data_IF_895394364451
#
_entry.id   IF_895394364451
#
_cell.length_a   1.000
_cell.length_b   1.000
_cell.length_c   1.000
_cell.angle_alpha   90.00
_cell.angle_beta   90.00
_cell.angle_gamma   90.00
#
_symmetry.space_group_name_H-M   'P 1'
#
loop_
_entity.id
_entity.type
_entity.pdbx_description
1 polymer ?
#
# COMPACT_ATOMS: atom_id res chain seq x y z
N UNK A 1 -67.33 9.97 -37.68
CA UNK A 1 -66.22 10.35 -38.76
C UNK A 1 -65.05 11.03 -37.50
N UNK A 2 -63.68 10.19 -37.95
CA UNK A 2 -62.99 11.02 -37.68
C UNK A 2 -62.78 12.06 -37.94
N UNK A 3 -62.12 13.00 -37.56
CA UNK A 3 -61.03 14.10 -37.47
C UNK A 3 -59.88 14.34 -36.29
N UNK A 4 -58.48 14.43 -36.17
CA UNK A 4 -57.53 13.54 -35.64
C UNK A 4 -57.39 14.56 -34.27
N UNK A 5 -56.29 13.74 -33.48
CA UNK A 5 -55.83 14.85 -32.37
C UNK A 5 -54.41 15.99 -32.40
N UNK A 6 -54.28 16.87 -31.98
CA UNK A 6 -53.47 17.72 -31.67
C UNK A 6 -51.79 17.13 -31.57
N UNK A 7 -51.85 16.16 -31.82
CA UNK A 7 -50.54 15.79 -31.50
C UNK A 7 -49.67 15.57 -32.91
N UNK A 8 -50.50 16.05 -34.15
CA UNK A 8 -50.11 16.60 -34.95
C UNK A 8 -49.26 17.84 -35.56
N UNK A 9 -50.40 18.45 -34.42
CA UNK A 9 -49.36 20.36 -35.05
C UNK A 9 -47.87 20.25 -33.75
N UNK A 10 -48.06 19.11 -32.83
CA UNK A 10 -46.30 19.43 -32.21
C UNK A 10 -45.11 18.83 -33.18
N UNK A 11 -45.60 17.75 -33.69
CA UNK A 11 -44.52 17.33 -34.73
C UNK A 11 -43.89 18.27 -35.47
N UNK A 12 -44.87 19.23 -36.44
CA UNK A 12 -44.45 19.94 -37.43
C UNK A 12 -43.78 21.19 -36.82
N UNK A 13 -43.79 21.18 -36.13
CA UNK A 13 -43.05 22.47 -35.39
C UNK A 13 -41.39 22.62 -34.98
N UNK A 14 -41.64 20.95 -34.38
CA UNK A 14 -39.83 20.50 -33.86
C UNK A 14 -39.43 20.21 -35.26
N UNK A 15 -39.90 19.49 -36.47
CA UNK A 15 -38.56 19.40 -37.32
C UNK A 15 -38.57 20.54 -38.06
N UNK A 16 -39.32 21.15 -38.12
CA UNK A 16 -38.82 22.83 -38.76
C UNK A 16 -37.59 23.97 -37.92
N UNK A 17 -37.47 23.00 -36.59
CA UNK A 17 -36.17 24.12 -35.57
C UNK A 17 -34.81 23.16 -36.08
N UNK A 18 -35.48 21.71 -36.43
CA UNK A 18 -34.56 20.67 -36.59
C UNK A 18 -33.20 21.03 -38.09
N UNK A 19 -34.01 21.47 -38.98
CA UNK A 19 -33.57 21.83 -40.23
C UNK A 19 -32.95 23.26 -40.69
N UNK A 20 -33.38 24.34 -39.51
CA UNK A 20 -33.00 25.24 -39.56
C UNK A 20 -31.49 26.10 -39.26
N UNK A 21 -30.34 24.95 -38.95
CA UNK A 21 -28.88 25.14 -38.99
C UNK A 21 -28.02 24.83 -39.18
N UNK A 22 -27.85 24.30 -40.06
CA UNK A 22 -27.30 23.82 -41.48
C UNK A 22 -26.55 24.73 -42.31
N UNK A 23 -25.50 25.61 -41.91
CA UNK A 23 -24.99 26.26 -42.37
C UNK A 23 -24.29 25.83 -43.68
N UNK A 24 -24.17 26.23 -44.56
CA UNK A 24 -23.38 26.07 -45.75
C UNK A 24 -22.04 26.38 -46.07
N UNK A 25 -21.34 26.60 -46.91
CA UNK A 25 -20.06 27.05 -47.10
C UNK A 25 -18.95 26.94 -46.52
N UNK A 26 -17.58 26.16 -46.73
CA UNK A 26 -16.37 26.32 -46.51
C UNK A 26 -16.09 24.77 -47.75
N UNK A 27 -15.52 25.48 -48.89
CA UNK A 27 -15.02 24.57 -50.05
C UNK A 27 -13.84 25.66 -50.02
N UNK A 28 -12.60 25.28 -49.11
CA UNK A 28 -11.17 25.90 -49.47
C UNK A 28 -10.42 24.35 -49.44
N UNK A 29 -10.85 24.02 -51.03
CA UNK A 29 -9.01 23.17 -51.24
C UNK A 29 -7.67 24.00 -51.02
N UNK A 30 -7.13 23.08 -50.72
CA UNK A 30 -5.70 23.64 -50.54
C UNK A 30 -4.75 22.38 -50.33
N UNK A 31 -4.26 21.71 -51.42
CA UNK A 31 -3.23 20.51 -51.16
C UNK A 31 -1.90 21.51 -50.95
N UNK A 32 -1.84 21.80 -49.57
CA UNK A 32 -0.35 22.21 -49.41
C UNK A 32 0.40 21.48 -48.63
N UNK A 33 1.06 20.51 -49.98
CA UNK A 33 2.57 20.05 -49.03
C UNK A 33 3.04 20.47 -47.84
N UNK A 34 2.97 19.74 -46.67
CA UNK A 34 3.82 20.20 -44.86
C UNK A 34 5.10 19.23 -45.76
N UNK A 35 5.82 20.33 -46.21
CA UNK A 35 7.77 19.32 -46.27
C UNK A 35 7.89 18.60 -44.72
N UNK A 36 8.54 17.55 -45.00
CA UNK A 36 9.22 16.41 -44.25
C UNK A 36 10.03 17.80 -43.82
N UNK A 37 10.02 17.94 -42.26
CA UNK A 37 10.97 18.82 -41.96
C UNK A 37 11.23 17.41 -40.43
N UNK A 38 12.79 16.55 -41.39
CA UNK A 38 13.19 16.28 -40.29
C UNK A 38 14.06 16.87 -39.13
N UNK A 39 13.14 16.43 -38.13
CA UNK A 39 14.01 16.89 -36.99
C UNK A 39 14.64 15.28 -36.47
N UNK A 40 15.89 15.15 -36.75
CA UNK A 40 16.72 13.95 -35.89
C UNK A 40 17.44 15.07 -34.75
N UNK A 41 16.15 14.78 -34.26
CA UNK A 41 16.63 15.26 -32.78
C UNK A 41 16.80 13.64 -31.68
N UNK A 42 17.69 12.92 -32.44
CA UNK A 42 18.54 12.35 -31.69
C UNK A 42 19.75 13.49 -30.97
N UNK A 43 18.44 13.77 -30.25
CA UNK A 43 19.18 14.19 -28.53
C UNK A 43 19.86 13.09 -27.81
N UNK A 44 20.96 12.72 -28.23
CA UNK A 44 21.90 11.55 -27.41
C UNK A 44 21.49 11.78 -25.87
N UNK A 45 20.27 11.24 -25.21
CA UNK A 45 20.49 10.87 -23.89
C UNK A 45 21.11 9.80 -24.07
N UNK A 46 22.69 10.03 -23.39
CA UNK A 46 23.51 9.13 -23.00
C UNK A 46 22.36 8.32 -21.99
N UNK A 47 22.19 6.79 -22.19
CA UNK A 47 21.69 6.36 -21.25
C UNK A 47 23.08 6.12 -20.00
N UNK A 48 22.62 6.94 -18.86
CA UNK A 48 22.26 7.27 -17.94
C UNK A 48 21.08 5.61 -17.51
N UNK A 49 22.32 5.01 -17.16
CA UNK A 49 21.81 3.67 -17.06
C UNK A 49 20.65 4.32 -15.10
N UNK A 50 19.47 3.62 -15.58
CA UNK A 50 18.56 3.50 -15.11
C UNK A 50 18.71 2.55 -14.07
N UNK A 51 18.87 2.72 -12.71
CA UNK A 51 19.23 1.57 -11.90
C UNK A 51 18.26 0.62 -11.99
N UNK A 52 18.81 -0.65 -12.63
CA UNK A 52 18.39 -1.78 -12.50
C UNK A 52 17.48 -2.60 -11.73
N UNK A 53 16.51 -2.75 -12.93
CA UNK A 53 15.32 -3.64 -11.63
C UNK A 53 16.03 -3.94 -10.68
N UNK A 54 16.86 -4.71 -10.76
CA UNK A 54 17.55 -6.08 -9.33
C UNK A 54 18.29 -5.06 -8.77
N UNK A 55 19.23 -4.03 -8.92
CA UNK A 55 19.12 -3.28 -8.12
C UNK A 55 18.26 -2.55 -7.05
N UNK A 56 16.98 -2.50 -7.58
CA UNK A 56 15.85 -1.84 -6.46
C UNK A 56 15.04 -3.14 -5.71
N UNK A 57 15.11 -4.06 -6.46
CA UNK A 57 14.70 -5.81 -5.58
C UNK A 57 15.79 -5.97 -4.44
N UNK A 58 17.16 -5.79 -4.28
CA UNK A 58 18.07 -5.84 -3.85
C UNK A 58 18.14 -5.04 -2.65
N UNK A 59 17.67 -3.62 -2.97
CA UNK A 59 17.44 -2.76 -1.93
C UNK A 59 15.91 -2.76 -1.11
N UNK A 60 15.22 -3.28 -1.68
CA UNK A 60 14.05 -3.81 -0.70
C UNK A 60 14.14 -5.03 -0.01
N UNK A 61 15.20 -6.16 -0.64
CA UNK A 61 15.73 -7.27 0.06
C UNK A 61 16.18 -6.51 1.28
N UNK A 62 17.07 -5.58 1.14
CA UNK A 62 18.07 -5.33 2.46
C UNK A 62 16.82 -4.91 3.52
N UNK A 63 15.92 -3.96 2.86
CA UNK A 63 14.76 -3.34 3.80
C UNK A 63 13.73 -4.41 4.70
N UNK A 64 13.64 -5.70 3.74
CA UNK A 64 12.86 -6.63 4.86
C UNK A 64 13.37 -7.46 5.16
N UNK A 65 14.79 -7.66 5.37
CA UNK A 65 16.01 -8.52 5.64
C UNK A 65 16.43 -7.30 7.21
N UNK A 66 16.21 -6.36 7.63
CA UNK A 66 16.87 -5.42 8.64
C UNK A 66 14.78 -5.21 8.91
N UNK A 67 13.63 -5.13 8.33
CA UNK A 67 12.81 -5.40 9.13
C UNK A 67 12.70 -6.64 10.15
N UNK A 68 12.64 -7.54 9.10
CA UNK A 68 12.95 -8.86 10.23
C UNK A 68 13.67 -9.00 11.23
N UNK A 69 14.83 -8.44 11.06
CA UNK A 69 16.05 -8.20 12.14
C UNK A 69 15.54 -7.65 13.47
N UNK A 70 15.05 -6.34 13.04
CA UNK A 70 14.13 -5.66 14.06
C UNK A 70 13.21 -6.04 14.82
N UNK A 71 12.48 -6.91 13.67
CA UNK A 71 11.34 -7.67 14.60
C UNK A 71 11.68 -8.75 15.64
N UNK A 72 12.74 -9.18 14.96
CA UNK A 72 12.87 -10.74 15.97
C UNK A 72 13.62 -9.97 17.24
N UNK A 73 14.59 -9.25 17.31
CA UNK A 73 14.99 -8.76 18.42
C UNK A 73 14.21 -7.85 19.50
N UNK A 74 13.07 -7.38 18.43
CA UNK A 74 11.78 -6.82 19.36
C UNK A 74 11.09 -7.84 19.83
N UNK A 75 10.45 -8.87 19.35
CA UNK A 75 10.39 -10.15 19.87
C UNK A 75 10.57 -11.03 20.86
N UNK A 76 12.31 -10.93 20.77
CA UNK A 76 13.26 -11.64 21.87
C UNK A 76 13.19 -10.80 23.45
N UNK A 77 13.29 -9.12 22.91
CA UNK A 77 13.43 -8.45 23.87
C UNK A 77 11.87 -8.44 24.78
N UNK A 78 10.92 -8.85 24.13
CA UNK A 78 9.23 -8.50 25.25
C UNK A 78 9.20 -10.29 25.95
N UNK A 79 9.98 -11.12 24.90
CA UNK A 79 10.09 -12.70 25.66
C UNK A 79 10.55 -12.65 27.54
N UNK A 80 12.10 -11.60 26.75
CA UNK A 80 12.85 -11.37 28.56
C UNK A 80 12.28 -10.47 29.55
N UNK A 81 11.38 -9.30 28.43
CA UNK A 81 10.40 -8.67 29.42
C UNK A 81 9.74 -9.23 30.30
N UNK A 82 8.81 -9.98 29.82
CA UNK A 82 7.79 -10.84 30.35
C UNK A 82 8.66 -12.49 31.34
N UNK A 83 9.39 -12.88 30.93
CA UNK A 83 10.30 -13.74 31.99
C UNK A 83 10.29 -12.75 33.15
N UNK A 84 10.61 -11.80 32.88
CA UNK A 84 10.94 -11.06 34.24
C UNK A 84 9.93 -10.96 35.07
N UNK A 85 8.78 -10.83 34.40
CA UNK A 85 7.66 -10.03 35.07
C UNK A 85 6.83 -11.20 35.63
N UNK A 86 6.63 -12.37 35.29
CA UNK A 86 6.03 -13.53 35.48
C UNK A 86 6.67 -14.07 36.86
N UNK A 87 7.54 -14.26 36.95
CA UNK A 87 8.42 -14.71 38.41
C UNK A 87 7.56 -14.26 39.83
N UNK A 88 6.62 -13.77 39.40
CA UNK A 88 5.30 -12.98 40.70
C UNK A 88 3.54 -13.22 40.24
N UNK A 89 3.27 -13.53 39.41
CA UNK A 89 2.25 -13.61 38.71
C UNK A 89 1.29 -14.27 39.27
N UNK A 90 0.54 -13.96 40.21
CA UNK A 90 -0.73 -14.61 40.91
C UNK A 90 -2.06 -15.26 39.77
N UNK A 91 -2.66 -16.09 39.94
CA UNK A 91 -3.46 -16.95 39.15
C UNK A 91 -4.98 -16.31 38.93
N UNK A 92 -4.92 -14.62 38.32
CA UNK A 92 -5.46 -13.93 38.00
C UNK A 92 -5.95 -13.22 36.88
N UNK A 93 -7.21 -13.21 36.59
CA UNK A 93 -7.70 -12.81 34.80
C UNK A 93 -7.40 -11.52 34.71
N UNK A 94 -6.86 -10.78 35.66
CA UNK A 94 -6.60 -9.39 35.62
C UNK A 94 -5.05 -9.26 35.32
N UNK A 95 -3.93 -9.90 35.99
CA UNK A 95 -2.58 -10.13 35.46
C UNK A 95 -2.83 -10.91 33.88
N UNK A 96 -3.51 -11.88 33.98
CA UNK A 96 -3.54 -12.30 32.65
C UNK A 96 -3.80 -11.36 31.19
N UNK A 97 -5.21 -10.74 31.48
CA UNK A 97 -5.47 -10.08 30.37
C UNK A 97 -4.15 -8.60 30.27
N UNK A 98 -3.77 -8.15 31.46
CA UNK A 98 -2.62 -6.78 31.34
C UNK A 98 -1.20 -7.52 30.53
N UNK A 99 -1.17 -9.29 30.42
CA UNK A 99 -0.44 -9.36 29.39
C UNK A 99 -0.48 -9.61 28.14
N UNK A 100 -1.67 -9.93 27.52
CA UNK A 100 -2.03 -9.57 26.60
C UNK A 100 -2.18 -8.06 25.68
N UNK A 101 -2.64 -7.27 26.75
CA UNK A 101 -2.64 -5.85 26.22
C UNK A 101 -1.61 -5.23 26.41
N UNK A 102 -0.42 -5.70 26.99
CA UNK A 102 0.68 -4.74 27.02
C UNK A 102 1.87 -5.69 25.67
N UNK A 103 1.42 -7.19 25.11
CA UNK A 103 1.86 -7.85 24.22
C UNK A 103 1.02 -7.30 22.83
N UNK A 104 0.37 -6.84 22.55
CA UNK A 104 -0.51 -6.18 21.53
C UNK A 104 0.41 -4.84 21.24
N UNK A 105 0.52 -4.08 22.32
CA UNK A 105 0.63 -2.44 22.66
C UNK A 105 2.70 -2.52 21.69
N UNK A 106 3.13 -3.85 22.62
CA UNK A 106 4.55 -4.00 21.88
C UNK A 106 4.70 -4.40 20.21
N UNK A 107 3.72 -5.07 20.30
CA UNK A 107 3.83 -5.92 18.34
C UNK A 107 3.74 -4.58 17.79
N UNK A 108 2.25 -3.75 18.23
CA UNK A 108 2.04 -2.89 17.00
C UNK A 108 3.19 -1.46 17.20
N UNK A 109 3.49 -1.28 18.36
CA UNK A 109 4.77 -0.61 18.04
C UNK A 109 5.97 -0.77 17.37
N UNK A 110 6.54 -2.25 17.10
CA UNK A 110 7.42 -3.12 16.85
C UNK A 110 6.96 -2.77 14.87
N UNK A 111 5.54 -2.92 14.53
CA UNK A 111 5.29 -2.83 13.20
C UNK A 111 4.94 -1.17 12.96
N UNK A 112 5.26 -0.27 13.69
CA UNK A 112 5.31 1.20 13.73
C UNK A 112 6.65 1.39 13.29
N UNK A 113 7.65 0.94 13.84
CA UNK A 113 8.85 0.88 13.07
C UNK A 113 9.14 0.34 11.95
N UNK A 114 8.74 -0.20 11.59
CA UNK A 114 8.86 -1.07 10.12
C UNK A 114 8.18 0.07 9.31
N UNK A 115 7.32 0.11 9.49
CA UNK A 115 6.61 1.33 8.45
C UNK A 115 7.77 2.28 8.49
N UNK A 116 7.91 3.13 10.01
CA UNK A 116 8.94 4.35 10.19
C UNK A 116 10.05 4.06 8.90
N UNK A 117 10.38 2.33 9.18
CA UNK A 117 11.91 2.47 8.22
C UNK A 117 11.62 2.62 6.65
N UNK A 118 9.98 2.29 6.19
CA UNK A 118 9.59 2.36 4.72
C UNK A 118 9.64 3.53 4.36
N UNK A 119 9.11 4.34 5.24
CA UNK A 119 8.61 5.57 5.35
C UNK A 119 10.21 6.56 4.83
N UNK A 120 10.62 6.44 6.00
CA UNK A 120 12.00 7.01 5.95
C UNK A 120 13.11 6.79 4.57
N UNK A 121 12.69 5.63 3.95
CA UNK A 121 13.52 5.04 2.97
C UNK A 121 12.82 5.84 1.68
N UNK A 122 11.69 6.05 1.43
CA UNK A 122 10.94 6.83 0.38
C UNK A 122 11.09 8.14 0.53
N UNK A 123 11.30 8.67 1.71
CA UNK A 123 11.50 10.12 2.03
C UNK A 123 12.85 10.52 1.65
N UNK A 124 13.63 9.70 1.99
CA UNK A 124 15.48 9.92 1.77
C UNK A 124 15.50 9.26 -0.17
N UNK A 125 15.11 8.83 -0.33
CA UNK A 125 15.10 8.45 -1.83
C UNK A 125 14.10 9.30 -2.47
N UNK A 126 13.70 10.92 -2.23
CA UNK A 126 12.54 11.57 -2.83
C UNK A 126 11.78 10.54 -3.93
N UNK A 127 10.80 9.17 -3.12
CA UNK A 127 10.01 8.64 -4.32
C UNK A 127 8.38 8.71 -3.70
N UNK A 128 8.37 9.73 -2.60
CA UNK A 128 7.47 10.32 -2.08
C UNK A 128 7.45 11.78 -1.81
N UNK A 129 6.71 12.96 -1.95
CA UNK A 129 7.06 13.78 -1.54
C UNK A 129 6.56 14.14 0.24
N UNK A 130 7.22 14.49 0.87
CA UNK A 130 7.50 14.83 2.29
C UNK A 130 7.54 13.35 3.65
N UNK A 131 7.58 14.10 4.09
CA UNK A 131 7.80 12.71 5.58
C UNK A 131 6.43 12.44 5.99
N UNK A 132 5.02 12.85 6.15
CA UNK A 132 3.86 12.49 6.30
C UNK A 132 3.30 11.56 5.14
N UNK A 133 3.14 12.10 3.89
CA UNK A 133 3.02 11.22 3.28
C UNK A 133 3.47 10.30 2.96
N UNK A 134 4.95 10.05 3.02
CA UNK A 134 5.59 8.64 3.21
C UNK A 134 5.27 7.93 4.27
N UNK A 135 4.86 8.39 5.20
CA UNK A 135 4.91 7.56 6.75
C UNK A 135 3.25 6.61 6.18
N UNK A 136 2.17 8.14 5.64
CA UNK A 136 0.84 7.63 5.40
C UNK A 136 0.70 6.36 4.57
N UNK A 137 1.87 6.28 3.14
CA UNK A 137 1.88 5.27 2.14
C UNK A 137 2.40 4.35 2.53
N UNK A 138 3.51 4.01 3.36
CA UNK A 138 4.09 3.12 3.77
C UNK A 138 3.46 2.40 4.50
N UNK A 139 2.62 3.31 5.77
CA UNK A 139 1.63 2.61 6.37
C UNK A 139 0.62 1.87 5.42
N UNK A 140 -0.55 2.39 4.67
CA UNK A 140 -1.88 1.97 3.78
C UNK A 140 -0.77 0.85 3.22
N UNK A 141 0.33 0.72 2.76
CA UNK A 141 0.98 -0.71 1.65
C UNK A 141 1.36 -1.79 2.84
N UNK A 142 2.27 -1.14 4.00
CA UNK A 142 2.76 -2.65 4.84
C UNK A 142 1.48 -3.07 5.50
N UNK A 143 0.33 -2.58 5.69
CA UNK A 143 -0.85 -3.20 6.39
C UNK A 143 -1.55 -3.71 5.20
N UNK A 144 -1.14 -3.73 4.04
CA UNK A 144 -1.56 -3.85 2.71
C UNK A 144 -3.49 -3.55 2.36
N UNK A 145 -3.91 -2.33 3.12
CA UNK A 145 -5.19 -2.01 2.93
C UNK A 145 -5.56 -0.63 1.58
N UNK A 146 -3.68 -0.64 0.93
CA UNK A 146 -3.91 -0.34 -0.14
C UNK A 146 -4.97 0.91 -1.18
N UNK A 147 -5.19 1.91 -0.59
CA UNK A 147 -6.40 2.86 -1.05
C UNK A 147 -6.38 3.54 -2.44
N UNK A 148 -4.64 3.78 -2.40
CA UNK A 148 -4.53 4.09 -4.04
C UNK A 148 -4.53 5.18 -4.34
N UNK A 149 -4.82 5.93 -3.64
CA UNK A 149 -4.58 7.54 -3.66
C UNK A 149 -3.14 8.09 -3.59
N UNK A 150 -2.80 7.28 -3.32
CA UNK A 150 -0.59 7.40 -3.05
C UNK A 150 0.07 5.89 -3.76
N UNK A 151 0.61 6.36 -5.36
CA UNK A 151 1.34 5.44 -5.63
C UNK A 151 2.93 5.81 -6.26
N UNK A 152 3.60 4.34 -5.65
CA UNK A 152 4.81 5.03 -6.54
C UNK A 152 4.88 5.08 -7.91
N UNK A 153 6.62 5.84 -8.22
CA UNK A 153 6.48 5.95 -9.52
C UNK A 153 6.86 4.32 -10.30
N UNK A 154 6.37 3.89 -11.46
CA UNK A 154 6.67 2.56 -12.28
C UNK A 154 8.24 1.82 -11.92
N UNK A 155 9.16 2.49 -11.44
CA UNK A 155 10.64 2.22 -10.93
C UNK A 155 10.52 1.77 -9.52
N UNK A 156 9.86 2.11 -8.90
CA UNK A 156 9.74 1.68 -7.34
C UNK A 156 8.01 0.98 -7.20
N UNK A 157 7.41 0.51 -8.35
CA UNK A 157 5.96 -0.13 -8.02
C UNK A 157 6.51 -1.27 -7.19
N UNK A 158 7.75 -2.61 -7.28
CA UNK A 158 7.82 -3.83 -6.90
C UNK A 158 8.53 -3.30 -5.80
N UNK A 159 8.79 -2.54 -5.14
CA UNK A 159 9.80 -2.12 -3.45
C UNK A 159 8.69 -1.99 -2.70
N UNK A 160 7.33 -1.08 -3.47
CA UNK A 160 5.79 -1.15 -2.66
C UNK A 160 5.37 -2.33 -2.36
N UNK A 161 5.54 -3.44 -3.26
CA UNK A 161 5.13 -4.92 -3.39
C UNK A 161 5.83 -5.49 -2.10
N UNK A 162 6.81 -5.71 -2.25
CA UNK A 162 8.17 -6.05 -1.22
C UNK A 162 7.74 -5.30 0.35
N UNK A 163 7.36 -4.20 0.42
CA UNK A 163 7.15 -3.53 1.60
C UNK A 163 5.73 -4.45 2.23
N UNK A 164 4.64 -4.26 0.94
CA UNK A 164 3.71 -4.99 1.43
C UNK A 164 3.47 -6.66 1.93
N UNK A 165 4.14 -7.62 1.17
CA UNK A 165 4.71 -8.45 1.62
C UNK A 165 5.41 -8.87 3.13
N UNK A 166 6.34 -7.48 3.56
CA UNK A 166 6.95 -7.79 4.47
C UNK A 166 6.20 -7.64 5.74
N UNK A 167 4.85 -6.90 5.43
CA UNK A 167 4.02 -6.67 6.70
C UNK A 167 3.14 -7.21 6.87
N UNK A 168 2.78 -8.02 5.91
CA UNK A 168 1.71 -9.68 6.13
C UNK A 168 3.00 -10.13 6.51
N UNK A 169 4.00 -10.57 6.08
CA UNK A 169 4.82 -11.66 7.20
C UNK A 169 5.39 -11.22 8.57
N UNK A 170 5.70 -10.13 9.19
CA UNK A 170 5.56 -9.79 10.50
C UNK A 170 4.04 -10.10 10.98
N UNK A 171 3.16 -8.95 10.24
CA UNK A 171 2.20 -9.44 10.78
C UNK A 171 1.70 -11.05 11.54
N UNK A 172 1.99 -12.23 10.56
CA UNK A 172 2.32 -13.45 10.96
C UNK A 172 2.85 -13.46 11.79
N UNK A 173 3.52 -13.20 12.14
CA UNK A 173 5.25 -13.56 12.80
C UNK A 173 4.44 -13.63 14.59
N UNK A 174 4.18 -11.72 14.62
CA UNK A 174 3.42 -11.08 15.26
C UNK A 174 2.18 -11.51 16.00
N UNK A 175 1.41 -12.41 15.39
CA UNK A 175 0.02 -13.30 15.68
C UNK A 175 0.48 -14.59 16.37
N UNK A 176 1.21 -15.27 15.36
CA UNK A 176 2.12 -16.67 16.32
C UNK A 176 2.53 -16.81 17.52
N UNK A 177 3.56 -14.84 17.45
CA UNK A 177 3.51 -14.82 18.75
C UNK A 177 2.89 -14.46 20.07
N UNK A 178 2.10 -13.52 19.56
CA UNK A 178 0.80 -13.61 20.32
C UNK A 178 -0.10 -14.72 21.28
N UNK A 179 -0.01 -15.65 20.06
CA UNK A 179 -0.66 -17.15 20.50
C UNK A 179 0.03 -17.71 21.55
N UNK A 180 1.18 -17.94 21.11
CA UNK A 180 2.30 -18.51 21.98
C UNK A 180 2.20 -18.07 23.44
N UNK A 181 1.91 -16.42 23.54
CA UNK A 181 1.56 -16.15 24.82
C UNK A 181 0.31 -16.26 25.52
N UNK A 182 -0.42 -16.21 24.58
CA UNK A 182 -2.07 -16.65 25.04
C UNK A 182 -2.53 -17.98 25.69
N UNK A 183 -1.50 -19.14 24.67
CA UNK A 183 -1.68 -20.11 25.52
C UNK A 183 -0.84 -20.67 26.74
N UNK A 184 0.29 -19.76 26.63
CA UNK A 184 1.10 -19.70 27.83
C UNK A 184 0.27 -19.17 29.13
N UNK A 185 -0.83 -17.57 29.05
CA UNK A 185 -1.44 -17.12 30.58
C UNK A 185 -2.90 -18.12 30.58
N UNK A 186 -3.34 -19.12 29.47
CA UNK A 186 -4.32 -20.23 29.89
C UNK A 186 -4.01 -21.57 29.94
N UNK A 187 -3.15 -21.61 29.84
CA UNK A 187 -2.77 -22.89 31.02
C UNK A 187 -2.60 -24.18 29.61
N UNK A 188 -2.74 -24.09 28.41
CA UNK A 188 -2.77 -24.76 27.52
C UNK A 188 -1.39 -25.95 27.65
N UNK A 189 -0.11 -25.03 27.79
CA UNK A 189 1.05 -25.81 27.29
C UNK A 189 1.98 -26.61 28.38
N UNK A 190 1.23 -27.16 29.45
CA UNK A 190 1.39 -27.74 30.75
C UNK A 190 0.81 -28.86 31.15
N UNK A 191 0.49 -29.77 30.51
CA UNK A 191 -0.73 -30.82 31.00
C UNK A 191 -0.26 -32.27 30.03
N UNK A 192 1.13 -32.99 30.38
CA UNK A 192 1.25 -33.77 29.14
C UNK A 192 2.46 -34.75 29.68
N UNK A 193 3.54 -34.35 30.92
CA UNK A 193 4.33 -35.44 31.59
C UNK A 193 3.26 -36.03 32.62
N UNK A 194 3.46 -37.63 31.93
CA UNK A 194 2.95 -38.54 32.97
C UNK A 194 3.68 -38.00 34.97
N UNK A 195 2.95 -39.10 35.64
CA UNK A 195 3.88 -39.15 36.89
C UNK A 195 4.80 -40.43 36.85
N UNK A 196 5.91 -40.20 37.31
CA UNK A 196 7.30 -40.87 37.57
C UNK A 196 6.85 -42.10 38.20
#
# INVERSE_FOLDING_TARGET
MMVPSRMHRRIAHETKVLLGTLHPSLTINSPRAFPLRLAPVLRDRAPFAKPSMLSKLFVAWLLLSLCVVIHAIGLTAAVRWMQRRTGTMSEGFWPATWMLVSTAGWTLLLHLVQIAVWAFFYAWQGAIPGLSAAFYFSGVTYTTTGYGDLVLSEEWRLVGGIEALTGILMCGLSTGFFFAVFSRVIGLSGKNDPPA
#
